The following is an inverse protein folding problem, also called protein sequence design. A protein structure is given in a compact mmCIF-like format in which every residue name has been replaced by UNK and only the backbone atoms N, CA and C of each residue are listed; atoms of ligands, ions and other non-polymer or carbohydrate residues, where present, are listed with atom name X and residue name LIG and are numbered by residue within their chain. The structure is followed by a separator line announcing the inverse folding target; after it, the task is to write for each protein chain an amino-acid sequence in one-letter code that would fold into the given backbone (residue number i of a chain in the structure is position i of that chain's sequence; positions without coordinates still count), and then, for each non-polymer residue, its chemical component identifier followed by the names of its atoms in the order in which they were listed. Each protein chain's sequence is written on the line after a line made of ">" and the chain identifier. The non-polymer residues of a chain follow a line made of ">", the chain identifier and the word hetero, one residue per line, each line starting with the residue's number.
data_IF_166250861938
#
_entry.id   IF_166250861938
#
_cell.length_a   1.000
_cell.length_b   1.000
_cell.length_c   1.000
_cell.angle_alpha   90.00
_cell.angle_beta   90.00
_cell.angle_gamma   90.00
#
_symmetry.space_group_name_H-M   'P 1'
#
loop_
_entity.id
_entity.type
_entity.pdbx_description
1 polymer ?
#
# COMPACT_ATOMS: atom_id res chain seq x y z
N UNK A 1 23.03 9.21 24.85
CA UNK A 1 23.06 8.41 24.66
C UNK A 1 21.60 7.72 24.12
N UNK A 2 21.74 7.59 22.47
CA UNK A 2 20.55 7.08 21.50
C UNK A 2 20.73 5.29 21.72
N UNK A 3 19.71 4.96 22.25
CA UNK A 3 19.76 3.59 22.23
C UNK A 3 18.92 2.92 21.01
N UNK A 4 20.01 2.52 20.36
CA UNK A 4 19.58 1.28 19.00
C UNK A 4 19.14 0.43 19.16
N UNK A 5 17.65 0.27 18.83
CA UNK A 5 17.29 -1.00 19.18
C UNK A 5 17.24 -2.04 17.96
N UNK A 6 17.86 -3.22 18.17
CA UNK A 6 18.71 -3.94 17.11
C UNK A 6 17.70 -4.21 16.37
N UNK A 7 17.49 -3.46 15.30
CA UNK A 7 17.26 -3.70 13.70
C UNK A 7 17.16 -4.74 13.64
N UNK A 8 16.55 -5.77 13.61
CA UNK A 8 16.90 -7.47 12.86
C UNK A 8 17.31 -7.09 11.29
N UNK A 9 18.63 -7.17 11.07
CA UNK A 9 19.38 -7.28 9.82
C UNK A 9 19.05 -8.34 9.44
N UNK A 10 18.32 -8.55 8.27
CA UNK A 10 17.92 -10.05 7.76
C UNK A 10 19.42 -10.05 7.34
N UNK A 11 20.13 -11.67 7.98
CA UNK A 11 21.02 -12.10 7.32
C UNK A 11 21.05 -12.60 5.74
N UNK A 12 22.40 -11.98 4.87
CA UNK A 12 22.69 -12.24 3.30
C UNK A 12 21.30 -11.13 2.59
N UNK A 13 20.83 -10.40 3.13
CA UNK A 13 19.43 -9.27 2.04
C UNK A 13 19.71 -7.83 2.50
N UNK A 14 21.29 -7.55 2.86
CA UNK A 14 21.54 -6.74 2.50
C UNK A 14 21.53 -5.50 1.87
N UNK A 15 21.58 -5.80 0.46
CA UNK A 15 21.36 -4.87 -0.63
C UNK A 15 19.71 -4.82 -0.98
N UNK A 16 18.86 -5.71 -0.64
CA UNK A 16 17.38 -5.53 -0.47
C UNK A 16 16.87 -4.46 0.46
N UNK A 17 17.54 -4.87 2.07
CA UNK A 17 17.56 -3.90 3.09
C UNK A 17 17.78 -2.77 2.58
N UNK A 18 18.69 -2.52 2.11
CA UNK A 18 19.16 -0.71 1.11
C UNK A 18 18.12 -0.45 0.22
N UNK A 19 17.71 -0.97 -0.58
CA UNK A 19 16.70 -0.67 -1.77
C UNK A 19 15.73 0.02 -0.51
N UNK A 20 15.47 -0.80 0.08
CA UNK A 20 13.85 -0.22 1.10
C UNK A 20 13.89 0.57 2.18
N UNK A 21 15.41 0.66 2.61
CA UNK A 21 15.53 1.74 3.48
C UNK A 21 15.73 3.08 2.43
N UNK A 22 15.99 3.10 1.59
CA UNK A 22 16.05 4.10 0.24
C UNK A 22 14.65 4.59 -0.31
N UNK A 23 13.83 3.91 -0.57
CA UNK A 23 12.01 4.07 -0.25
C UNK A 23 12.04 4.66 0.74
N UNK A 24 12.17 4.58 1.67
CA UNK A 24 11.79 5.11 2.69
C UNK A 24 11.95 6.28 3.17
N UNK A 25 13.30 6.81 2.96
CA UNK A 25 13.88 8.05 2.98
C UNK A 25 13.32 9.00 1.79
N UNK A 26 13.04 8.22 0.65
CA UNK A 26 12.90 8.88 -0.51
C UNK A 26 11.10 9.75 -0.13
N UNK A 27 10.23 9.01 0.50
CA UNK A 27 9.26 9.04 1.00
C UNK A 27 9.15 10.09 1.87
N UNK A 28 9.75 9.82 2.87
CA UNK A 28 10.35 10.91 4.02
C UNK A 28 10.18 12.34 3.35
N UNK A 29 11.64 12.55 2.38
CA UNK A 29 11.63 13.71 1.71
C UNK A 29 10.76 14.21 1.15
N UNK A 30 9.35 13.81 0.44
CA UNK A 30 8.43 14.74 0.38
C UNK A 30 8.30 13.67 -1.61
N UNK A 31 8.84 12.77 -1.89
CA UNK A 31 8.35 12.23 -3.19
C UNK A 31 8.16 10.87 -2.92
N UNK A 32 7.11 10.50 -4.24
CA UNK A 32 6.43 8.67 -4.45
C UNK A 32 7.74 7.61 -4.59
N UNK A 33 7.51 6.71 -4.41
CA UNK A 33 8.06 5.22 -4.72
C UNK A 33 7.25 4.95 -4.48
N UNK A 34 7.83 3.40 -5.51
CA UNK A 34 7.34 2.08 -5.84
C UNK A 34 8.45 0.78 -6.22
N UNK A 35 8.42 -0.20 -5.13
CA UNK A 35 9.27 -1.04 -5.08
C UNK A 35 8.70 -2.31 -5.17
N UNK A 36 9.09 -2.94 -6.77
CA UNK A 36 8.41 -4.36 -6.69
C UNK A 36 9.39 -5.57 -6.59
N UNK A 37 8.59 -6.51 -5.26
CA UNK A 37 9.77 -7.83 -4.65
C UNK A 37 9.57 -8.84 -5.59
N UNK A 38 10.53 -9.13 -6.43
CA UNK A 38 10.42 -10.39 -7.14
C UNK A 38 11.64 -11.25 -6.71
N UNK A 39 10.97 -12.57 -6.96
CA UNK A 39 11.67 -13.93 -5.77
C UNK A 39 11.17 -15.06 -5.94
N UNK A 40 11.24 -16.30 -5.62
CA UNK A 40 10.68 -17.40 -5.72
C UNK A 40 9.52 -18.09 -4.29
N UNK A 41 8.80 -18.46 -4.32
CA UNK A 41 8.19 -18.92 -3.14
C UNK A 41 9.42 -19.27 -2.07
N UNK A 42 9.05 -18.65 -0.84
CA UNK A 42 9.51 -19.26 0.41
C UNK A 42 11.26 -18.32 0.42
N UNK A 43 11.24 -17.70 -0.46
CA UNK A 43 12.68 -16.78 -0.42
C UNK A 43 12.38 -15.87 0.49
N UNK A 44 11.88 -15.55 1.46
CA UNK A 44 11.81 -14.94 2.02
C UNK A 44 11.33 -13.43 2.18
N UNK A 45 10.05 -12.82 1.00
CA UNK A 45 9.47 -11.64 0.71
C UNK A 45 8.87 -11.32 1.84
N UNK A 46 8.36 -11.69 2.53
CA UNK A 46 7.53 -11.45 3.75
C UNK A 46 8.17 -10.99 4.89
N UNK A 47 9.20 -11.82 5.40
CA UNK A 47 10.37 -11.62 6.30
C UNK A 47 10.87 -9.61 5.51
N UNK A 48 11.17 -9.51 4.42
CA UNK A 48 11.51 -8.49 4.06
C UNK A 48 10.76 -7.52 4.15
N UNK A 49 9.09 -7.62 4.01
CA UNK A 49 8.43 -6.29 4.39
C UNK A 49 8.31 -6.16 5.75
N UNK A 50 8.13 -6.91 6.56
CA UNK A 50 8.10 -6.74 8.27
C UNK A 50 9.64 -6.06 8.39
N UNK A 51 10.75 -6.39 7.47
CA UNK A 51 12.06 -5.63 8.22
C UNK A 51 11.55 -3.95 7.18
N UNK A 52 11.11 -3.97 6.41
CA UNK A 52 10.60 -2.33 6.24
C UNK A 52 9.63 -1.71 7.25
N UNK A 53 8.63 -2.50 7.39
CA UNK A 53 7.66 -2.09 8.36
C UNK A 53 8.10 -1.43 9.30
N UNK A 54 9.16 -2.40 10.43
CA UNK A 54 10.17 -2.12 11.03
C UNK A 54 10.74 -0.82 11.07
N UNK A 55 11.40 -0.78 9.74
CA UNK A 55 12.10 0.41 9.32
C UNK A 55 11.20 1.95 9.34
N UNK A 56 9.75 1.88 8.99
CA UNK A 56 9.36 2.69 8.48
C UNK A 56 9.14 3.49 9.61
N UNK A 57 10.02 3.94 10.79
CA UNK A 57 9.88 4.51 11.67
C UNK A 57 9.23 6.06 11.30
N UNK A 58 8.12 7.02 11.82
CA UNK A 58 7.82 8.17 11.84
C UNK A 58 6.96 8.38 10.12
N UNK A 59 6.60 7.08 10.00
CA UNK A 59 5.69 7.02 8.50
C UNK A 59 4.67 6.71 8.68
N UNK A 60 3.17 6.77 8.70
CA UNK A 60 2.19 5.82 8.59
C UNK A 60 2.32 4.48 7.66
N UNK A 61 1.58 3.77 8.27
CA UNK A 61 2.10 2.40 7.40
C UNK A 61 0.96 1.74 6.81
N UNK A 62 0.25 1.25 5.65
CA UNK A 62 -0.65 0.07 5.57
C UNK A 62 -0.30 -0.86 4.86
N UNK A 63 -1.38 -2.11 5.15
CA UNK A 63 -0.64 -3.75 4.87
C UNK A 63 -2.17 -3.71 3.94
N UNK A 64 -1.96 -4.87 3.00
CA UNK A 64 -2.38 -5.90 2.19
C UNK A 64 -1.98 -7.31 2.26
N UNK A 65 -2.74 -8.50 2.47
CA UNK A 65 -1.53 -9.55 2.49
C UNK A 65 -3.11 -10.18 1.34
N UNK A 66 -2.65 -10.85 0.01
CA UNK A 66 -2.64 -11.90 -0.59
C UNK A 66 -3.49 -12.92 0.40
N UNK A 67 -4.58 -13.84 0.04
CA UNK A 67 -5.08 -14.86 0.89
C UNK A 67 -5.54 -16.05 -0.67
N UNK A 68 -5.26 -16.82 -0.72
CA UNK A 68 -5.70 -17.49 -1.74
C UNK A 68 -7.15 -17.77 -2.13
N UNK A 69 -7.69 -18.23 -1.50
CA UNK A 69 -9.29 -18.26 -1.03
C UNK A 69 -9.65 -17.17 -1.30
N UNK A 70 -9.37 -16.05 -1.19
CA UNK A 70 -10.21 -14.72 -1.66
C UNK A 70 -9.70 -14.11 -2.86
N UNK A 71 -8.99 -14.57 -4.10
CA UNK A 71 -8.95 -14.16 -5.11
C UNK A 71 -10.10 -13.91 -5.97
N UNK A 72 -11.12 -14.52 -5.82
CA UNK A 72 -11.98 -14.48 -6.48
C UNK A 72 -13.24 -13.26 -5.48
N UNK A 73 -12.59 -12.53 -4.73
CA UNK A 73 -13.29 -12.17 -4.24
C UNK A 73 -13.27 -10.38 -4.14
N UNK A 74 -13.47 -9.46 -4.85
CA UNK A 74 -13.14 -8.09 -5.85
C UNK A 74 -13.11 -7.29 -4.88
N UNK A 75 -12.04 -6.63 -4.81
CA UNK A 75 -11.34 -5.65 -3.46
C UNK A 75 -10.86 -5.68 -2.56
N UNK A 76 -10.78 -7.31 -2.27
CA UNK A 76 -10.61 -7.53 -0.87
C UNK A 76 -9.39 -6.91 -0.54
N UNK A 77 -8.03 -7.08 -1.30
CA UNK A 77 -6.90 -6.21 -1.19
C UNK A 77 -7.02 -5.11 -0.66
N UNK A 78 -7.51 -4.09 -2.06
CA UNK A 78 -7.47 -2.93 -1.73
C UNK A 78 -8.60 -2.26 -0.59
N UNK A 79 -9.44 -2.82 -0.19
CA UNK A 79 -9.82 -2.85 0.97
C UNK A 79 -9.30 -3.03 2.13
N UNK A 80 -8.20 -4.17 2.34
CA UNK A 80 -7.43 -4.38 3.48
C UNK A 80 -6.13 -3.21 3.31
N UNK A 81 -6.23 -2.48 2.10
CA UNK A 81 -5.11 -1.29 2.07
C UNK A 81 -6.05 -0.23 2.71
N UNK A 82 -7.19 0.06 2.13
CA UNK A 82 -7.65 1.36 2.30
C UNK A 82 -7.93 1.79 4.25
N UNK A 83 -8.86 0.33 3.87
CA UNK A 83 -9.19 0.24 5.66
C UNK A 83 -9.15 1.09 7.04
N UNK A 84 -7.74 1.38 6.89
CA UNK A 84 -6.70 2.35 8.06
C UNK A 84 -7.50 3.68 8.10
N UNK A 85 -7.76 4.05 6.62
CA UNK A 85 -8.61 5.30 6.35
C UNK A 85 -9.67 5.87 5.83
N UNK A 86 -10.60 5.11 6.56
CA UNK A 86 -11.70 5.27 5.92
C UNK A 86 -12.70 6.20 6.47
N UNK A 87 -11.78 6.35 7.44
CA UNK A 87 -12.52 8.45 8.15
C UNK A 87 -12.04 9.34 7.43
N UNK A 88 -11.27 9.04 6.44
CA UNK A 88 -10.93 10.25 5.44
C UNK A 88 -11.93 10.10 3.91
N UNK A 89 -12.61 9.21 3.56
CA UNK A 89 -13.34 9.10 2.67
C UNK A 89 -14.69 10.26 2.46
N UNK A 90 -14.70 11.09 3.64
CA UNK A 90 -15.67 12.09 3.70
C UNK A 90 -15.15 13.37 2.68
N UNK A 91 -13.63 13.47 2.80
CA UNK A 91 -12.99 14.39 2.00
C UNK A 91 -12.57 14.28 0.58
N UNK A 92 -13.20 12.98 -0.21
CA UNK A 92 -12.87 12.78 -0.89
C UNK A 92 -14.28 12.98 -2.13
N UNK A 93 -13.62 13.33 -3.34
CA UNK A 93 -15.31 13.84 -4.33
C UNK A 93 -16.56 12.65 -4.51
N UNK A 94 -17.65 13.63 -4.40
CA UNK A 94 -18.54 12.73 -3.93
C UNK A 94 -18.76 11.14 -4.90
N UNK A 95 -17.95 11.50 -6.41
CA UNK A 95 -17.96 10.30 -7.42
C UNK A 95 -16.95 9.23 -6.72
N UNK A 96 -15.95 9.90 -6.60
CA UNK A 96 -14.46 8.68 -5.96
C UNK A 96 -15.24 8.37 -4.62
N UNK A 97 -15.73 9.23 -3.72
CA UNK A 97 -16.37 8.32 -2.55
C UNK A 97 -17.43 7.40 -2.75
N UNK A 98 -18.67 7.86 -3.35
CA UNK A 98 -19.29 6.66 -3.80
C UNK A 98 -18.88 5.65 -4.31
N UNK A 99 -17.81 5.29 -5.17
CA UNK A 99 -17.06 4.33 -6.46
C UNK A 99 -16.45 3.59 -5.17
N UNK A 100 -15.80 4.60 -4.33
CA UNK A 100 -15.33 3.29 -3.40
C UNK A 100 -16.17 2.77 -2.34
N UNK A 101 -16.65 3.72 -1.84
CA UNK A 101 -18.21 3.26 -0.83
C UNK A 101 -18.82 1.68 -1.59
N UNK A 102 -19.42 1.81 -2.75
CA UNK A 102 -20.21 0.89 -3.23
C UNK A 102 -18.76 -0.61 -3.33
N UNK A 103 -17.65 0.26 -3.34
CA UNK A 103 -16.85 -0.84 -4.23
C UNK A 103 -16.38 -1.71 -2.73
N UNK A 104 -16.22 -1.05 -1.48
CA UNK A 104 -16.20 -1.87 -0.68
C UNK A 104 -17.15 -2.21 0.60
N UNK A 105 -19.04 -1.78 -0.38
CA UNK A 105 -19.98 -2.64 0.31
C UNK A 105 -20.01 -1.48 1.72
N UNK A 106 -20.13 -0.59 1.85
CA UNK A 106 -20.08 0.57 2.43
C UNK A 106 -21.47 1.18 2.22
N UNK A 107 -21.82 1.08 0.72
CA UNK A 107 -23.21 1.64 0.46
C UNK A 107 -23.57 1.02 -0.93
N UNK A 108 -24.80 1.11 -0.88
CA UNK A 108 -25.89 0.23 -1.51
C UNK A 108 -25.56 1.38 -3.28
N UNK A 109 -25.52 0.34 -4.10
CA UNK A 109 -25.49 0.99 -5.54
C UNK A 109 -24.58 0.40 -6.27
N UNK A 110 -25.30 0.49 -7.82
CA UNK A 110 -24.54 -0.54 -9.22
C UNK A 110 -23.38 -0.67 -9.06
N UNK A 111 -22.53 -1.32 -9.40
CA UNK A 111 -20.71 -1.71 -9.75
C UNK A 111 -20.09 -0.56 -9.78
N UNK A 112 -19.45 -0.25 -9.60
CA UNK A 112 -18.52 0.97 -9.52
C UNK A 112 -18.09 0.83 -11.13
N UNK A 113 -17.67 2.28 -11.57
CA UNK A 113 -16.59 2.26 -12.34
C UNK A 113 -14.97 1.94 -11.83
N UNK A 114 -14.15 0.93 -12.31
CA UNK A 114 -13.22 0.58 -12.19
C UNK A 114 -12.15 1.86 -12.24
N UNK A 115 -11.93 2.51 -12.93
CA UNK A 115 -11.21 3.84 -13.10
C UNK A 115 -11.57 4.86 -11.55
N UNK A 116 -13.04 5.29 -11.26
CA UNK A 116 -13.51 5.82 -10.39
C UNK A 116 -12.80 5.28 -8.98
N UNK A 117 -12.94 4.13 -9.08
CA UNK A 117 -12.06 3.24 -7.36
C UNK A 117 -10.78 3.62 -7.35
N UNK A 118 -10.07 3.49 -8.50
CA UNK A 118 -8.62 3.80 -8.73
C UNK A 118 -7.75 5.38 -8.41
N UNK A 119 -9.32 5.73 -9.07
CA UNK A 119 -8.73 7.15 -8.72
C UNK A 119 -9.20 7.71 -7.31
N UNK A 120 -10.05 6.99 -6.85
CA UNK A 120 -10.20 7.41 -5.34
C UNK A 120 -9.27 7.06 -4.26
N UNK A 121 -9.13 5.66 -4.45
CA UNK A 121 -7.64 5.15 -3.90
C UNK A 121 -6.30 6.09 -3.85
N UNK A 122 -5.90 6.29 -4.99
CA UNK A 122 -4.81 7.49 -5.11
C UNK A 122 -5.19 8.42 -4.90
N UNK A 123 -6.65 9.16 -4.71
CA UNK A 123 -6.95 10.59 -3.73
C UNK A 123 -7.19 9.90 -2.35
N UNK A 124 -7.26 9.05 -1.36
CA UNK A 124 -7.53 8.60 -0.27
C UNK A 124 -6.24 8.64 -0.16
N UNK A 125 -5.40 7.63 -0.35
CA UNK A 125 -3.68 7.96 0.05
C UNK A 125 -2.92 8.80 -0.06
N UNK A 126 -2.96 9.64 -1.31
CA UNK A 126 -2.91 11.23 -1.21
C UNK A 126 -2.92 11.91 -0.24
N UNK A 127 -4.06 11.96 0.40
CA UNK A 127 -4.57 12.86 1.10
C UNK A 127 -4.35 12.41 2.53
N UNK A 128 -4.33 11.13 2.85
CA UNK A 128 -3.67 10.64 3.90
C UNK A 128 -2.07 10.98 4.49
N UNK A 129 -1.54 10.76 3.51
CA UNK A 129 0.27 10.96 2.72
C UNK A 129 0.10 12.90 3.03
N UNK A 130 -0.59 13.80 3.15
CA UNK A 130 -0.82 14.81 3.53
C UNK A 130 -0.29 15.46 5.05
N UNK A 131 -0.46 14.56 5.66
CA UNK A 131 -0.55 14.49 7.14
C UNK A 131 1.04 14.10 7.56
N UNK A 132 1.57 12.81 6.99
CA UNK A 132 2.39 11.80 7.43
C UNK A 132 3.04 11.48 6.11
N UNK A 133 4.33 11.02 5.86
CA UNK A 133 4.39 10.23 5.06
C UNK A 133 3.65 8.60 5.05
N UNK A 134 3.31 8.16 4.18
CA UNK A 134 2.63 6.76 3.81
C UNK A 134 3.13 5.74 3.23
N UNK A 135 3.46 4.82 3.96
CA UNK A 135 3.98 3.20 2.91
C UNK A 135 3.31 2.28 3.13
N UNK A 136 3.01 1.28 2.03
CA UNK A 136 1.50 0.51 1.66
C UNK A 136 2.76 -0.37 1.73
N UNK A 137 2.35 -2.00 2.22
CA UNK A 137 3.03 -3.11 2.03
C UNK A 137 2.51 -3.84 1.56
N UNK A 138 2.31 -4.62 0.38
CA UNK A 138 1.70 -5.33 0.01
C UNK A 138 2.25 -6.74 0.04
N UNK A 139 1.81 -8.37 0.81
CA UNK A 139 2.83 -9.64 0.60
C UNK A 139 1.91 -10.46 -0.07
N UNK A 140 2.43 -10.81 -0.70
CA UNK A 140 1.75 -12.43 -1.35
C UNK A 140 0.81 -12.04 -2.61
N UNK A 141 1.23 -10.75 -3.40
CA UNK A 141 0.62 -9.82 -4.13
C UNK A 141 0.43 -11.17 -5.54
N UNK A 142 0.91 -12.21 -5.09
CA UNK A 142 0.22 -13.24 -6.23
C UNK A 142 -1.17 -13.88 -6.06
N UNK A 143 -1.65 -13.91 -4.83
CA UNK A 143 -2.71 -14.23 -4.08
C UNK A 143 -3.90 -13.07 -4.01
N UNK A 144 -3.18 -11.71 -4.15
CA UNK A 144 -4.24 -10.50 -4.31
C UNK A 144 -5.52 -11.34 -5.59
N UNK A 145 -6.68 -11.18 -5.13
CA UNK A 145 -7.79 -10.34 -6.04
C UNK A 145 -7.65 -9.80 -7.37
N UNK A 146 -7.78 -9.97 -8.49
CA UNK A 146 -7.40 -9.38 -9.56
C UNK A 146 -7.89 -7.96 -10.21
N UNK A 147 -8.44 -7.81 -9.20
CA UNK A 147 -8.80 -5.89 -9.49
C UNK A 147 -8.65 -5.13 -8.66
N UNK A 148 -7.96 -5.67 -7.79
CA UNK A 148 -7.18 -4.86 -6.39
C UNK A 148 -5.80 -5.12 -6.51
N UNK A 149 -5.16 -5.48 -7.25
CA UNK A 149 -3.91 -5.88 -7.85
C UNK A 149 -3.76 -4.51 -9.31
N UNK A 150 -5.13 -4.78 -10.22
CA UNK A 150 -4.82 -3.60 -11.19
C UNK A 150 -5.18 -2.44 -10.93
N UNK A 151 -5.78 -2.11 -9.38
CA UNK A 151 -6.05 -0.72 -8.62
C UNK A 151 -4.82 -0.25 -8.18
N UNK A 152 -4.46 -1.39 -7.54
CA UNK A 152 -3.03 -0.65 -6.72
C UNK A 152 -1.76 -0.30 -8.15
N UNK A 153 -1.62 -1.33 -8.89
CA UNK A 153 -0.58 -0.94 -10.07
C UNK A 153 -1.29 0.37 -10.67
N UNK A 154 -2.47 0.50 -10.62
CA UNK A 154 -3.05 2.13 -11.40
C UNK A 154 -2.39 3.21 -10.59
N UNK A 155 -2.73 3.32 -9.24
CA UNK A 155 -2.55 3.87 -8.22
C UNK A 155 -0.50 4.10 -8.47
N UNK A 156 0.07 2.99 -8.14
CA UNK A 156 1.37 3.16 -8.46
C UNK A 156 2.15 3.84 -9.62
N UNK A 157 1.38 3.48 -10.83
CA UNK A 157 1.89 4.79 -12.18
C UNK A 157 1.77 5.89 -11.94
N UNK A 158 0.37 6.48 -11.07
CA UNK A 158 0.32 7.57 -11.13
C UNK A 158 0.21 8.72 -9.93
N UNK A 159 0.99 8.01 -8.87
CA UNK A 159 1.87 8.89 -7.83
C UNK A 159 3.33 9.59 -8.62
N UNK A 160 2.88 10.95 -8.04
CA UNK A 160 4.13 11.50 -8.66
C UNK A 160 4.69 12.63 -7.31
N UNK A 161 3.94 13.01 -6.63
CA UNK A 161 4.85 14.34 -5.52
C UNK A 161 4.28 13.53 -4.28
N UNK A 162 3.53 12.97 -4.57
CA UNK A 162 2.81 12.72 -2.62
C UNK A 162 3.77 11.57 -2.29
N UNK A 163 3.82 11.78 -0.93
CA UNK A 163 4.59 11.00 0.15
C UNK A 163 4.09 9.71 0.37
N UNK A 164 3.56 8.52 -1.15
CA UNK A 164 3.04 7.56 -0.64
C UNK A 164 4.00 6.67 -0.90
N UNK A 165 4.87 5.52 -0.46
CA UNK A 165 5.62 4.65 -1.17
C UNK A 165 4.33 3.33 -1.06
N UNK A 166 5.08 2.64 -2.10
CA UNK A 166 4.10 0.93 -2.49
C UNK A 166 5.48 0.46 -2.52
N UNK A 167 5.14 -1.35 -1.65
CA UNK A 167 6.31 -1.86 -2.00
C UNK A 167 5.12 -3.56 -2.16
N UNK A 168 5.32 -4.04 -2.99
CA UNK A 168 4.56 -4.79 -3.69
C UNK A 168 5.41 -6.18 -4.54
#
# INVERSE_FOLDING_TARGET
>A
MVSESPQVRLKGRQAECSRLDQLIATVQAGHSSVLVLRGEVGIGKTALLDFGRTSAQGCRTARAVGIESEMELAYGGLHQLCAPFLDHLGRLPDPQREALGTAFGLSSGTPPDRFLVGLAALSLLADVATKEPLICFIDDAQWLDRVSLQTIAFVGRRLLAERVGLVL
#
